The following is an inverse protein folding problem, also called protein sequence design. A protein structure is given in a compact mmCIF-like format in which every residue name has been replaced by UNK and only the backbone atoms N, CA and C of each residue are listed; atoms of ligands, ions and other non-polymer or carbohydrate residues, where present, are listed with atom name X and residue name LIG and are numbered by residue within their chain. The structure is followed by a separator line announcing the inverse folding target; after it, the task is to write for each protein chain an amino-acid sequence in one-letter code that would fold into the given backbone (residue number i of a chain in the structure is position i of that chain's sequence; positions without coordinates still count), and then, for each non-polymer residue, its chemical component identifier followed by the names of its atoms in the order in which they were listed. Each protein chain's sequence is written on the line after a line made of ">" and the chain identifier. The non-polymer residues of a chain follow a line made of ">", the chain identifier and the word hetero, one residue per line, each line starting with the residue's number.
data_IF_609910523933
#
_entry.id   IF_609910523933
#
_cell.length_a   1.000
_cell.length_b   1.000
_cell.length_c   1.000
_cell.angle_alpha   90.00
_cell.angle_beta   90.00
_cell.angle_gamma   90.00
#
_symmetry.space_group_name_H-M   'P 1'
#
loop_
_entity.id
_entity.type
_entity.pdbx_description
1 polymer ?
#
# COMPACT_ATOMS: atom_id res chain seq x y z
N UNK A 1 -18.14 -19.31 16.66
CA UNK A 1 -17.93 -18.21 15.45
C UNK A 1 -18.47 -16.88 16.04
N UNK A 2 -17.24 -16.17 16.06
CA UNK A 2 -17.59 -14.71 16.62
C UNK A 2 -18.73 -13.97 15.89
N UNK A 3 -19.30 -13.26 16.14
CA UNK A 3 -20.82 -12.48 15.52
C UNK A 3 -19.85 -11.04 15.64
N UNK A 4 -18.40 -10.66 15.24
CA UNK A 4 -17.88 -9.64 14.57
C UNK A 4 -18.58 -9.61 13.36
N UNK A 5 -19.62 -8.15 13.31
CA UNK A 5 -19.62 -7.82 12.28
C UNK A 5 -18.83 -7.38 11.03
N UNK A 6 -19.18 -7.21 9.69
CA UNK A 6 -17.59 -7.20 8.56
C UNK A 6 -17.06 -5.64 9.14
N UNK A 7 -15.92 -5.40 9.19
CA UNK A 7 -15.30 -4.58 9.19
C UNK A 7 -15.60 -3.22 8.53
N UNK A 8 -16.10 -2.05 9.04
CA UNK A 8 -16.62 -0.54 7.86
C UNK A 8 -15.34 0.48 8.04
N UNK A 9 -15.28 0.36 9.62
CA UNK A 9 -14.42 1.83 9.24
C UNK A 9 -12.63 1.51 9.25
N UNK A 10 -12.01 2.76 8.84
CA UNK A 10 -10.54 2.11 8.49
C UNK A 10 -9.45 1.76 9.24
N UNK A 11 -9.71 2.42 10.97
CA UNK A 11 -9.40 1.35 12.28
C UNK A 11 -9.89 -0.43 12.17
N UNK A 12 -10.89 -0.33 11.32
CA UNK A 12 -11.49 -2.08 11.74
C UNK A 12 -10.56 -2.69 10.86
N UNK A 13 -10.66 -2.24 9.79
CA UNK A 13 -9.93 -2.88 8.69
C UNK A 13 -8.66 -2.90 8.83
N UNK A 14 -7.99 -2.07 9.32
CA UNK A 14 -6.66 -2.11 9.74
C UNK A 14 -6.04 -3.53 10.33
N UNK A 15 -6.93 -3.19 11.79
CA UNK A 15 -7.15 -4.46 12.81
C UNK A 15 -7.43 -6.04 12.23
N UNK A 16 -8.26 -5.65 11.05
CA UNK A 16 -8.94 -7.19 10.36
C UNK A 16 -7.53 -7.63 9.52
N UNK A 17 -7.01 -6.64 9.11
CA UNK A 17 -5.56 -7.36 7.89
C UNK A 17 -4.52 -7.88 8.87
N UNK A 18 -3.80 -7.27 10.02
CA UNK A 18 -2.94 -7.44 10.64
C UNK A 18 -3.39 -8.97 11.37
N UNK A 19 -4.19 -8.89 12.08
CA UNK A 19 -5.20 -10.01 12.78
C UNK A 19 -5.05 -10.94 11.75
N UNK A 20 -6.03 -10.91 10.82
CA UNK A 20 -5.96 -12.55 9.55
C UNK A 20 -4.21 -12.69 9.44
N UNK A 21 -3.21 -12.08 8.92
CA UNK A 21 -2.17 -12.51 8.69
C UNK A 21 -1.26 -13.17 9.95
N UNK A 22 -1.37 -12.13 11.29
CA UNK A 22 -1.01 -12.89 12.70
C UNK A 22 -1.80 -14.37 12.89
N UNK A 23 -2.75 -14.16 12.87
CA UNK A 23 -3.47 -15.64 12.85
C UNK A 23 -2.82 -17.10 11.65
N UNK A 24 -2.02 -16.46 10.65
CA UNK A 24 -1.51 -17.39 9.60
C UNK A 24 0.47 -17.10 10.16
N UNK A 25 0.61 -17.13 11.21
CA UNK A 25 2.32 -16.94 11.50
C UNK A 25 3.13 -15.72 11.31
N UNK A 26 2.47 -14.50 10.47
CA UNK A 26 3.21 -13.47 10.36
C UNK A 26 3.32 -12.80 11.64
N UNK A 27 4.43 -12.26 12.17
CA UNK A 27 4.91 -11.20 12.94
C UNK A 27 4.43 -9.89 12.46
N UNK A 28 3.57 -9.18 13.51
CA UNK A 28 3.05 -7.80 13.58
C UNK A 28 4.27 -7.02 14.12
N UNK A 29 4.38 -6.00 13.23
CA UNK A 29 5.89 -5.07 13.15
C UNK A 29 5.17 -3.76 13.27
N UNK A 30 5.84 -2.56 13.49
CA UNK A 30 5.34 -1.48 13.43
C UNK A 30 5.54 -0.93 12.14
N UNK A 31 4.69 0.27 12.03
CA UNK A 31 5.49 1.12 11.10
C UNK A 31 6.48 1.88 11.03
N UNK A 32 7.36 1.54 9.81
CA UNK A 32 8.79 2.53 9.93
C UNK A 32 8.43 4.14 10.41
N UNK A 33 9.73 4.59 10.14
CA UNK A 33 9.17 5.89 10.16
C UNK A 33 9.34 6.72 8.56
N UNK A 34 8.51 7.99 8.50
CA UNK A 34 8.25 8.38 7.04
C UNK A 34 9.61 8.67 6.50
N UNK A 35 10.67 9.41 7.35
CA UNK A 35 11.97 9.05 6.81
C UNK A 35 12.48 8.06 6.72
N UNK A 36 13.26 7.59 5.48
CA UNK A 36 13.85 6.23 5.36
C UNK A 36 15.58 6.40 5.51
N UNK A 37 15.50 5.69 7.16
CA UNK A 37 16.81 5.49 7.82
C UNK A 37 17.83 5.23 6.49
N UNK A 38 18.90 5.30 6.43
CA UNK A 38 20.18 4.91 5.71
C UNK A 38 19.95 4.53 3.84
N UNK A 39 19.03 5.56 3.29
CA UNK A 39 18.52 5.43 1.93
C UNK A 39 18.42 6.46 1.77
N UNK A 40 19.62 7.50 0.85
CA UNK A 40 19.49 8.39 0.71
C UNK A 40 19.13 8.89 -1.12
N UNK A 41 18.76 7.26 -1.58
CA UNK A 41 18.18 7.06 -2.86
C UNK A 41 16.17 7.66 -2.63
N UNK A 42 16.08 7.55 -1.39
CA UNK A 42 14.40 7.91 -1.23
C UNK A 42 14.17 9.00 -0.46
N UNK A 43 13.24 9.97 -1.02
CA UNK A 43 13.13 10.88 -0.48
C UNK A 43 11.89 10.80 1.30
N UNK A 44 11.11 10.28 0.90
CA UNK A 44 10.11 9.13 2.19
C UNK A 44 10.03 7.64 1.62
N UNK A 45 9.48 7.29 2.84
CA UNK A 45 9.52 6.00 2.92
C UNK A 45 7.68 5.76 1.99
N UNK A 46 7.80 5.13 0.78
CA UNK A 46 6.47 5.27 0.08
C UNK A 46 6.16 3.81 -0.47
N UNK A 47 6.48 2.79 0.16
CA UNK A 47 5.63 1.80 0.05
C UNK A 47 6.39 0.91 1.51
N UNK A 48 5.48 -0.11 1.75
CA UNK A 48 5.86 -0.75 2.56
C UNK A 48 7.03 -2.08 3.17
N UNK A 49 7.20 -1.88 1.85
CA UNK A 49 8.49 -2.33 1.37
C UNK A 49 9.87 -2.43 2.22
N UNK A 50 9.94 -0.86 2.18
CA UNK A 50 10.84 -0.01 2.22
C UNK A 50 11.73 0.04 3.80
N UNK A 51 11.26 -0.52 4.67
CA UNK A 51 11.98 -1.19 6.00
C UNK A 51 12.41 -2.25 5.93
N UNK A 52 12.40 -3.14 4.77
CA UNK A 52 12.54 -4.82 4.64
C UNK A 52 13.47 -4.77 3.48
N UNK A 53 13.95 -3.74 2.89
CA UNK A 53 14.77 -3.68 1.23
C UNK A 53 16.02 -4.42 1.84
N UNK A 54 16.83 -5.14 2.59
CA UNK A 54 17.72 -5.12 3.13
C UNK A 54 17.60 -7.07 3.08
N UNK A 55 16.26 -7.39 3.39
CA UNK A 55 15.76 -8.36 3.35
C UNK A 55 15.79 -8.80 2.07
N UNK A 56 15.25 -7.98 1.02
CA UNK A 56 14.54 -8.47 -0.35
C UNK A 56 15.87 -8.98 -0.99
N UNK A 57 17.11 -8.03 -0.55
CA UNK A 57 18.20 -8.39 -1.37
C UNK A 57 19.17 -9.25 -1.37
N UNK A 58 18.92 -10.41 -0.13
CA UNK A 58 19.72 -11.32 0.29
C UNK A 58 21.03 -10.88 1.22
N UNK A 59 20.88 -9.36 1.82
CA UNK A 59 21.98 -9.60 2.34
C UNK A 59 22.22 -9.95 3.97
N UNK A 60 21.05 -9.82 4.05
CA UNK A 60 20.48 -10.55 5.21
C UNK A 60 20.88 -12.05 5.67
N UNK A 61 21.17 -12.66 4.42
CA UNK A 61 21.44 -14.33 5.00
C UNK A 61 22.89 -14.43 5.00
N UNK A 62 24.00 -14.08 4.26
CA UNK A 62 25.14 -13.81 4.70
C UNK A 62 25.73 -13.11 5.72
N UNK A 63 25.04 -12.22 7.12
CA UNK A 63 25.41 -11.74 7.60
C UNK A 63 25.02 -11.78 9.30
N UNK A 64 24.61 -13.39 9.57
CA UNK A 64 23.55 -13.39 10.95
C UNK A 64 24.68 -12.72 12.51
N UNK A 65 25.89 -12.29 11.76
CA UNK A 65 26.88 -11.69 12.81
C UNK A 65 27.05 -10.90 12.88
N UNK A 66 27.13 -9.63 12.22
CA UNK A 66 27.66 -8.53 12.55
C UNK A 66 26.62 -7.06 12.11
N UNK A 67 25.66 -6.79 11.74
CA UNK A 67 24.99 -5.58 11.57
C UNK A 67 23.41 -5.37 11.94
N UNK A 68 23.20 -5.92 12.70
CA UNK A 68 21.90 -5.10 13.52
C UNK A 68 22.11 -4.77 15.04
N UNK A 69 23.11 -4.30 15.43
CA UNK A 69 23.00 -3.43 16.36
C UNK A 69 22.56 -1.88 16.39
N UNK A 70 21.97 -1.20 14.94
CA UNK A 70 21.72 0.40 14.95
C UNK A 70 20.08 0.98 15.12
N UNK A 71 19.40 -0.43 14.92
CA UNK A 71 17.83 -0.09 14.66
C UNK A 71 16.79 0.25 15.79
N UNK A 72 17.53 0.30 17.16
CA UNK A 72 16.91 -0.12 18.38
C UNK A 72 17.08 1.57 19.27
N UNK A 73 17.62 2.17 19.30
CA UNK A 73 18.20 3.61 19.97
C UNK A 73 17.33 4.52 19.41
N UNK A 74 16.42 4.86 19.61
CA UNK A 74 15.34 5.57 19.28
C UNK A 74 13.65 5.59 20.08
N UNK A 75 13.97 4.47 21.27
CA UNK A 75 12.74 3.98 21.77
C UNK A 75 12.88 3.07 23.26
N UNK A 76 13.81 3.81 24.08
CA UNK A 76 13.84 3.41 25.46
C UNK A 76 14.90 4.78 26.41
N UNK A 77 13.96 5.54 26.96
CA UNK A 77 14.63 6.61 27.90
C UNK A 77 13.71 6.02 28.95
N UNK A 78 13.57 5.16 29.29
CA UNK A 78 12.97 5.06 31.02
C UNK A 78 12.96 3.28 31.05
N UNK A 79 13.93 2.56 31.59
CA UNK A 79 14.20 1.49 32.69
C UNK A 79 15.34 1.20 32.85
N UNK A 80 16.06 1.63 33.37
CA UNK A 80 17.25 0.96 33.72
C UNK A 80 17.37 -0.17 34.66
N UNK A 81 18.53 -0.71 34.11
CA UNK A 81 18.70 -2.32 35.01
C UNK A 81 17.99 -3.96 34.55
N UNK A 82 18.36 -4.52 34.09
CA UNK A 82 19.24 -5.69 34.46
C UNK A 82 19.92 -6.73 33.56
N UNK A 83 21.19 -6.80 33.37
CA UNK A 83 21.96 -7.84 32.36
C UNK A 83 21.34 -9.43 32.02
N UNK A 84 20.82 -9.28 30.86
CA UNK A 84 20.78 -10.59 30.37
C UNK A 84 21.66 -10.80 28.57
N UNK A 85 22.33 -11.08 28.59
CA UNK A 85 22.67 -10.80 26.63
C UNK A 85 21.87 -11.29 26.06
N UNK A 86 20.43 -10.79 25.91
CA UNK A 86 19.70 -10.61 24.27
C UNK A 86 20.43 -11.25 23.34
N UNK A 87 20.03 -12.79 23.07
CA UNK A 87 20.50 -13.12 21.44
C UNK A 87 19.68 -12.08 20.79
N UNK A 88 20.58 -11.61 19.78
CA UNK A 88 19.71 -11.42 18.54
C UNK A 88 18.91 -11.99 17.80
N UNK A 89 17.41 -11.97 17.80
CA UNK A 89 16.75 -12.62 17.31
C UNK A 89 16.63 -12.40 15.91
N UNK A 90 16.97 -13.34 14.90
CA UNK A 90 16.47 -13.41 13.54
C UNK A 90 15.00 -12.86 13.26
N UNK A 91 15.30 -11.69 12.90
CA UNK A 91 13.97 -11.18 12.32
C UNK A 91 12.60 -12.72 11.70
N UNK A 92 11.83 -12.53 12.16
CA UNK A 92 10.93 -13.60 11.18
C UNK A 92 10.72 -13.89 9.92
N UNK A 93 10.26 -14.77 9.51
CA UNK A 93 10.50 -15.08 7.94
C UNK A 93 9.00 -14.53 7.37
N UNK A 94 8.02 -14.50 7.73
CA UNK A 94 6.87 -13.79 7.44
C UNK A 94 6.19 -12.42 8.75
N UNK A 95 6.19 -11.44 8.21
CA UNK A 95 5.56 -10.07 8.89
C UNK A 95 4.28 -9.80 7.97
N UNK A 96 3.82 -8.77 8.90
CA UNK A 96 2.70 -7.81 8.67
C UNK A 96 2.40 -6.17 9.32
N UNK A 97 2.50 -5.84 8.28
CA UNK A 97 2.54 -3.60 8.81
C UNK A 97 1.48 -2.87 8.35
N UNK A 98 0.91 -2.32 8.79
CA UNK A 98 0.31 -1.01 8.43
C UNK A 98 1.50 -0.22 8.15
N UNK A 99 1.80 0.32 6.75
CA UNK A 99 2.93 1.10 7.05
C UNK A 99 2.65 2.73 6.26
N UNK A 100 2.99 3.42 7.10
CA UNK A 100 2.91 4.80 6.48
C UNK A 100 3.53 5.48 5.36
N UNK A 101 2.51 6.07 4.79
CA UNK A 101 3.66 6.04 3.16
C UNK A 101 3.42 7.82 2.86
N UNK A 102 4.39 8.04 2.16
CA UNK A 102 4.28 9.87 1.59
C UNK A 102 4.69 9.38 -0.04
N UNK A 103 3.86 9.69 -1.10
CA UNK A 103 4.38 9.70 -2.92
C UNK A 103 4.57 11.17 -2.86
N UNK A 104 5.48 12.52 -2.62
CA UNK A 104 5.66 13.46 -3.23
C UNK A 104 6.94 13.26 -3.25
N UNK A 105 6.79 13.61 -5.22
CA UNK A 105 8.21 13.74 -5.75
C UNK A 105 8.86 12.23 -6.15
N UNK A 106 9.59 11.81 -6.76
CA UNK A 106 10.35 10.93 -7.72
C UNK A 106 9.22 10.08 -8.65
N UNK A 107 9.87 8.82 -8.70
CA UNK A 107 8.98 7.71 -9.86
C UNK A 107 7.43 7.59 -9.05
N UNK A 108 6.94 7.71 -8.06
CA UNK A 108 5.93 7.33 -7.52
C UNK A 108 5.84 8.98 -6.62
N UNK A 109 5.39 9.97 -7.76
CA UNK A 109 4.20 10.89 -7.47
C UNK A 109 3.24 11.01 -7.99
N UNK A 110 2.08 11.34 -6.18
CA UNK A 110 0.97 11.26 -6.47
C UNK A 110 0.38 12.88 -6.41
N UNK A 111 1.48 13.85 -5.75
CA UNK A 111 1.02 15.08 -5.44
C UNK A 111 0.04 16.01 -6.62
N UNK A 112 0.14 15.73 -7.79
CA UNK A 112 -0.54 16.27 -8.62
C UNK A 112 -2.01 15.80 -9.12
N UNK A 113 -2.37 14.23 -8.77
CA UNK A 113 -3.54 13.82 -9.10
C UNK A 113 -3.90 13.97 -7.61
N UNK A 114 -3.74 14.86 -6.26
CA UNK A 114 -4.59 14.92 -4.97
C UNK A 114 -5.70 16.17 -5.49
N UNK A 115 -6.61 15.33 -4.67
CA UNK A 115 -7.91 16.26 -4.76
C UNK A 115 -8.71 16.39 -6.23
N UNK A 116 -8.18 15.62 -7.11
CA UNK A 116 -8.57 15.79 -8.85
C UNK A 116 -9.32 14.45 -8.93
N UNK A 117 -8.65 12.96 -8.58
CA UNK A 117 -8.92 12.08 -8.55
C UNK A 117 -9.29 11.93 -7.38
N UNK A 118 -10.36 10.22 -7.02
CA UNK A 118 -11.14 9.84 -6.08
C UNK A 118 -10.28 8.77 -4.93
N UNK A 119 -8.74 8.96 -6.07
CA UNK A 119 -7.85 7.75 -5.05
C UNK A 119 -6.64 8.01 -4.82
N UNK A 120 -6.23 8.58 -4.96
CA UNK A 120 -4.45 9.63 -4.98
C UNK A 120 -4.59 10.63 -3.34
N UNK A 121 -3.73 10.05 -2.72
CA UNK A 121 -3.13 10.54 -1.76
C UNK A 121 -1.60 11.36 -1.58
N UNK A 122 -1.16 12.28 -0.83
CA UNK A 122 0.24 12.45 -0.56
C UNK A 122 0.78 11.35 0.77
N UNK A 123 0.07 11.45 1.39
CA UNK A 123 0.21 10.59 2.81
C UNK A 123 -1.40 9.60 2.84
N UNK A 124 -0.64 8.29 2.99
CA UNK A 124 -2.07 7.14 3.14
C UNK A 124 -0.91 5.84 3.81
N UNK A 125 -1.84 5.12 4.71
CA UNK A 125 -1.93 3.73 5.17
C UNK A 125 -1.32 2.77 4.12
N UNK A 126 -0.28 1.75 3.95
CA UNK A 126 0.09 0.66 2.94
C UNK A 126 -0.29 -0.64 4.37
N UNK A 127 -1.29 -1.49 3.46
CA UNK A 127 -1.55 -2.84 4.86
C UNK A 127 -0.47 -3.85 3.80
N UNK A 128 0.40 -4.48 4.63
CA UNK A 128 1.14 -5.41 3.81
C UNK A 128 1.31 -6.60 4.35
N UNK A 129 1.50 -7.44 3.78
CA UNK A 129 2.54 -9.25 4.51
C UNK A 129 3.23 -9.60 3.30
N UNK A 130 4.48 -10.13 3.77
CA UNK A 130 5.73 -9.92 3.61
C UNK A 130 6.53 -11.41 3.63
N UNK A 131 6.81 -12.43 3.04
CA UNK A 131 7.34 -13.39 3.06
C UNK A 131 8.74 -13.34 2.95
N UNK A 132 9.87 -13.82 3.51
CA UNK A 132 11.14 -13.51 3.01
C UNK A 132 11.44 -14.95 3.07
N UNK A 133 11.15 -15.66 1.94
CA UNK A 133 11.54 -17.48 1.76
C UNK A 133 10.54 -18.48 2.52
N UNK A 134 9.40 -17.89 3.47
CA UNK A 134 8.58 -18.87 4.42
C UNK A 134 7.62 -19.53 3.38
N UNK A 135 6.99 -18.37 2.14
CA UNK A 135 6.61 -18.84 1.27
C UNK A 135 6.14 -17.83 -0.08
N UNK A 136 5.93 -18.64 -1.28
CA UNK A 136 5.56 -17.68 -2.64
C UNK A 136 3.99 -17.30 -3.13
N UNK A 137 4.14 -17.67 -4.07
CA UNK A 137 3.23 -17.45 -5.00
C UNK A 137 1.54 -17.60 -4.62
N UNK A 138 1.44 -19.28 -4.49
CA UNK A 138 0.14 -19.89 -4.38
C UNK A 138 -0.49 -19.77 -2.41
N UNK A 139 0.41 -19.51 -1.56
CA UNK A 139 0.34 -19.17 -0.27
C UNK A 139 -0.29 -17.72 -0.38
N UNK A 140 0.44 -16.66 -1.09
CA UNK A 140 -0.04 -15.15 -1.02
C UNK A 140 -1.35 -15.26 -1.77
N UNK A 141 -1.50 -15.76 -3.04
CA UNK A 141 -3.08 -15.66 -3.88
C UNK A 141 -3.83 -16.32 -2.83
N UNK A 142 -3.68 -17.32 -1.71
CA UNK A 142 -4.44 -18.02 -1.10
C UNK A 142 -4.55 -16.80 0.25
N UNK A 143 -4.41 -16.30 1.00
CA UNK A 143 -4.08 -15.43 1.53
C UNK A 143 -4.70 -13.90 1.02
N UNK A 144 -4.75 -13.35 0.17
CA UNK A 144 -5.04 -12.90 -0.36
C UNK A 144 -7.06 -12.55 -0.68
N UNK A 145 -6.96 -13.81 -1.52
CA UNK A 145 -8.50 -14.19 -1.67
C UNK A 145 -9.16 -14.46 -0.71
N UNK A 146 -8.75 -15.67 -0.06
CA UNK A 146 -9.43 -15.56 1.61
C UNK A 146 -9.90 -14.20 2.47
N UNK A 147 -9.12 -12.99 2.21
CA UNK A 147 -9.40 -11.85 3.27
C UNK A 147 -10.17 -11.38 2.23
N UNK A 148 -9.98 -10.84 1.08
CA UNK A 148 -10.88 -10.07 0.21
C UNK A 148 -12.59 -10.57 -0.05
N UNK A 149 -12.54 -11.91 0.29
CA UNK A 149 -13.52 -12.53 -0.21
C UNK A 149 -14.85 -13.21 1.13
N UNK A 150 -13.86 -13.57 2.23
CA UNK A 150 -14.41 -14.25 3.25
C UNK A 150 -14.69 -13.24 4.22
N UNK A 151 -13.36 -12.27 4.84
CA UNK A 151 -13.11 -11.64 5.79
C UNK A 151 -13.62 -9.92 5.49
N UNK A 152 -13.41 -9.71 4.53
CA UNK A 152 -14.09 -7.80 3.89
C UNK A 152 -15.14 -8.71 3.14
N UNK A 153 -15.46 -9.94 2.72
CA UNK A 153 -17.20 -10.34 2.16
C UNK A 153 -17.17 -9.67 0.67
N UNK A 154 -16.43 -9.11 0.01
CA UNK A 154 -16.23 -8.85 -1.46
C UNK A 154 -17.06 -9.71 -2.01
N UNK A 155 -17.50 -9.21 -2.89
CA UNK A 155 -18.43 -9.95 -3.76
C UNK A 155 -17.33 -9.95 -5.27
N UNK A 156 -17.26 -11.95 -5.29
CA UNK A 156 -16.55 -12.02 -6.50
C UNK A 156 -17.02 -11.84 -7.86
N UNK A 157 -18.23 -11.33 -7.74
CA UNK A 157 -18.91 -10.80 -9.09
C UNK A 157 -18.66 -9.30 -9.82
N UNK A 158 -17.58 -8.82 -8.57
CA UNK A 158 -17.34 -7.59 -8.52
C UNK A 158 -15.57 -7.30 -8.42
N UNK A 159 -15.19 -8.75 -8.21
CA UNK A 159 -13.70 -8.51 -8.37
C UNK A 159 -13.00 -9.12 -9.67
N UNK A 160 -11.75 -8.55 -10.02
CA UNK A 160 -10.65 -8.71 -11.64
C UNK A 160 -9.68 -8.80 -10.68
N UNK A 161 -8.75 -9.37 -10.98
CA UNK A 161 -7.16 -9.59 -11.10
C UNK A 161 -6.37 -9.62 -12.22
N UNK A 162 -5.73 -8.73 -12.59
CA UNK A 162 -4.03 -8.62 -13.53
C UNK A 162 -3.33 -9.62 -13.23
N UNK A 163 -2.71 -10.51 -14.00
CA UNK A 163 -1.26 -10.82 -14.05
C UNK A 163 -0.42 -10.39 -15.02
N UNK A 164 1.07 -10.35 -14.65
CA UNK A 164 1.87 -9.98 -15.58
C UNK A 164 2.02 -11.27 -17.23
N UNK A 165 1.68 -10.88 -18.31
CA UNK A 165 1.69 -11.41 -19.19
C UNK A 165 2.61 -12.44 -19.54
N UNK A 166 3.67 -12.66 -18.85
CA UNK A 166 4.40 -13.83 -19.00
C UNK A 166 4.52 -14.73 -18.11
N UNK A 167 3.68 -14.67 -16.44
CA UNK A 167 3.43 -15.22 -15.13
C UNK A 167 2.21 -15.96 -15.26
N UNK A 168 2.33 -17.34 -16.22
CA UNK A 168 1.10 -18.38 -16.32
C UNK A 168 1.10 -18.96 -15.30
N UNK A 169 2.54 -19.48 -14.40
CA UNK A 169 1.86 -20.00 -12.69
C UNK A 169 0.89 -18.86 -12.01
N UNK A 170 0.93 -17.03 -11.80
CA UNK A 170 -0.25 -16.73 -11.25
C UNK A 170 -1.32 -17.06 -11.67
N UNK A 171 -1.32 -16.90 -13.22
CA UNK A 171 -2.69 -17.00 -13.91
C UNK A 171 -3.31 -18.54 -13.67
N UNK A 172 -3.08 -19.19 -13.72
CA UNK A 172 -3.14 -20.76 -13.10
C UNK A 172 -3.35 -20.70 -11.88
N UNK A 173 -2.85 -20.17 -10.85
CA UNK A 173 -3.01 -20.14 -9.34
C UNK A 173 -4.23 -19.24 -8.82
N UNK A 174 -4.76 -18.36 -9.55
CA UNK A 174 -6.18 -17.44 -9.54
C UNK A 174 -7.16 -18.43 -10.64
N UNK A 175 -6.95 -18.67 -11.46
CA UNK A 175 -8.24 -19.89 -12.28
C UNK A 175 -8.59 -21.01 -10.99
N UNK A 176 -7.40 -21.87 -9.89
CA UNK A 176 -7.41 -22.31 -9.05
C UNK A 176 -8.43 -22.26 -7.52
N UNK A 177 -7.63 -20.99 -7.43
CA UNK A 177 -7.91 -20.69 -6.24
C UNK A 177 -9.28 -19.87 -6.13
N UNK A 178 -9.44 -18.94 -6.68
CA UNK A 178 -10.79 -17.87 -6.74
C UNK A 178 -11.78 -18.39 -7.77
N UNK A 179 -11.65 -19.24 -8.18
CA UNK A 179 -12.64 -19.86 -9.29
C UNK A 179 -13.11 -18.91 -10.45
N UNK A 180 -12.31 -17.69 -10.73
CA UNK A 180 -12.75 -16.14 -11.37
C UNK A 180 -12.95 -17.35 -13.00
N UNK A 181 -13.44 -16.28 -13.74
CA UNK A 181 -13.85 -16.81 -14.97
C UNK A 181 -12.48 -16.58 -15.75
N UNK A 182 -12.13 -16.94 -17.02
CA UNK A 182 -10.64 -16.39 -17.47
C UNK A 182 -11.09 -15.00 -17.63
N UNK A 183 -12.14 -14.43 -18.36
CA UNK A 183 -12.67 -12.46 -18.53
C UNK A 183 -11.93 -12.07 -17.30
N UNK A 184 -12.15 -12.56 -16.02
CA UNK A 184 -11.51 -11.64 -14.95
C UNK A 184 -10.14 -11.77 -14.70
N UNK A 185 -9.11 -12.46 -15.54
CA UNK A 185 -7.71 -12.28 -15.19
C UNK A 185 -7.30 -12.26 -16.31
N UNK A 186 -6.84 -10.72 -15.95
CA UNK A 186 -6.38 -10.00 -17.20
C UNK A 186 -4.96 -9.90 -17.16
N UNK A 187 -4.49 -10.20 -18.31
CA UNK A 187 -2.93 -10.08 -18.85
C UNK A 187 -2.36 -8.85 -19.00
N UNK A 188 -0.97 -8.01 -18.44
CA UNK A 188 -0.66 -6.95 -18.69
C UNK A 188 0.73 -6.89 -19.01
N UNK A 189 1.21 -6.04 -19.19
CA UNK A 189 2.91 -5.82 -19.34
C UNK A 189 3.57 -5.28 -18.15
N UNK A 190 4.73 -4.86 -18.48
CA UNK A 190 5.73 -4.61 -17.56
C UNK A 190 5.30 -3.05 -17.07
N UNK A 191 4.88 -2.53 -17.77
CA UNK A 191 4.61 -1.12 -16.73
C UNK A 191 2.91 -0.75 -15.96
N UNK A 192 2.46 -2.33 -16.24
CA UNK A 192 1.67 -2.52 -14.55
C UNK A 192 1.34 -3.47 -13.90
N UNK A 193 2.23 -4.56 -14.71
CA UNK A 193 2.17 -5.82 -13.53
C UNK A 193 4.05 -6.28 -13.04
N UNK A 194 4.86 -5.36 -13.39
CA UNK A 194 6.04 -5.60 -13.29
C UNK A 194 6.57 -4.26 -12.27
N UNK A 195 6.71 -4.77 -10.75
CA UNK A 195 7.10 -3.89 -9.54
C UNK A 195 8.68 -3.99 -9.77
N UNK A 196 9.56 -3.02 -9.56
CA UNK A 196 10.43 -2.25 -8.91
C UNK A 196 10.45 -0.96 -8.15
N UNK A 197 11.69 -1.28 -6.84
CA UNK A 197 11.55 -0.02 -5.94
C UNK A 197 12.68 0.69 -7.05
N UNK A 198 12.00 1.72 -7.44
CA UNK A 198 12.53 2.70 -8.32
C UNK A 198 13.38 2.57 -9.89
N UNK A 199 14.16 3.69 -10.00
CA UNK A 199 14.57 2.96 -11.29
C UNK A 199 15.76 2.76 -11.32
N UNK A 200 17.14 2.23 -9.68
CA UNK A 200 18.32 2.00 -9.69
C UNK A 200 18.05 0.25 -9.40
N UNK A 201 19.11 -0.16 -9.15
CA UNK A 201 19.35 -1.46 -8.88
C UNK A 201 18.38 -1.69 -7.45
N UNK A 202 17.90 -3.38 -7.75
CA UNK A 202 17.52 -3.43 -6.38
C UNK A 202 16.27 -5.00 -7.09
N UNK A 203 15.60 -5.60 -5.57
CA UNK A 203 14.72 -6.63 -5.82
C UNK A 203 13.19 -5.96 -6.97
N UNK A 204 12.91 -7.33 -7.74
CA UNK A 204 11.92 -6.82 -8.68
C UNK A 204 11.99 -8.20 -8.87
N UNK A 205 10.30 -8.15 -9.50
CA UNK A 205 9.52 -8.89 -9.95
C UNK A 205 8.25 -9.25 -11.08
N UNK A 206 7.51 -9.96 -11.25
CA UNK A 206 6.38 -9.69 -11.81
C UNK A 206 4.79 -9.78 -10.32
N UNK A 207 4.35 -9.01 -10.55
CA UNK A 207 2.81 -8.71 -9.62
C UNK A 207 1.77 -8.96 -10.06
N UNK A 208 0.77 -9.15 -9.48
CA UNK A 208 -0.48 -9.85 -9.71
C UNK A 208 -1.70 -8.57 -9.12
N UNK A 209 -2.48 -8.24 -9.12
CA UNK A 209 -3.15 -6.91 -8.53
C UNK A 209 -5.18 -7.34 -8.16
N UNK A 210 -5.57 -6.91 -7.25
CA UNK A 210 -7.20 -6.95 -7.10
C UNK A 210 -7.92 -5.86 -7.19
N UNK A 211 -8.53 -6.08 -7.96
CA UNK A 211 -9.32 -4.62 -8.42
C UNK A 211 -10.64 -4.73 -8.01
N UNK A 212 -11.24 -4.18 -7.47
CA UNK A 212 -13.21 -4.00 -7.35
C UNK A 212 -13.54 -3.36 -8.35
N UNK A 213 -14.79 -3.44 -9.22
CA UNK A 213 -15.90 -3.15 -9.89
C UNK A 213 -16.44 -1.46 -8.58
N UNK A 214 -16.56 -0.35 -8.56
CA UNK A 214 -17.00 0.40 -7.70
C UNK A 214 -18.28 1.45 -8.30
N UNK A 215 -18.87 0.96 -10.13
CA UNK A 215 -19.82 1.04 -10.15
C UNK A 215 -21.23 0.09 -9.71
N UNK A 216 -22.53 0.84 -9.94
CA UNK A 216 -23.67 0.11 -8.60
C UNK A 216 -23.97 -1.76 -8.80
N UNK A 217 -23.58 -2.18 -10.27
CA UNK A 217 -23.24 -3.60 -10.17
C UNK A 217 -24.53 -3.20 -12.06
N UNK A 218 -24.89 -2.10 -12.30
CA UNK A 218 -25.94 -2.06 -13.65
C UNK A 218 -25.06 -2.47 -15.23
N UNK A 219 -23.70 -2.60 -14.93
CA UNK A 219 -22.91 -2.82 -16.23
C UNK A 219 -22.06 -4.04 -16.18
N UNK A 220 -23.16 -5.19 -17.00
CA UNK A 220 -22.54 -6.55 -17.26
C UNK A 220 -21.52 -6.43 -18.08
N UNK A 221 -19.91 -7.10 -17.09
CA UNK A 221 -19.85 -7.84 -18.00
C UNK A 221 -18.80 -7.55 -19.37
N UNK A 222 -18.74 -6.36 -19.83
CA UNK A 222 -17.93 -6.40 -20.72
C UNK A 222 -16.59 -6.45 -21.04
N UNK A 223 -15.57 -7.06 -21.96
CA UNK A 223 -14.60 -7.66 -21.24
C UNK A 223 -13.46 -6.66 -21.38
N UNK A 224 -13.11 -6.62 -20.59
CA UNK A 224 -11.36 -5.58 -20.26
C UNK A 224 -10.54 -5.47 -21.33
N UNK A 225 -10.31 -4.89 -21.94
CA UNK A 225 -9.21 -4.48 -22.05
C UNK A 225 -8.20 -3.97 -21.67
N UNK A 226 -6.85 -4.17 -21.92
CA UNK A 226 -5.52 -3.78 -20.73
C UNK A 226 -5.75 -2.41 -20.49
N UNK A 227 -6.38 -1.55 -21.65
CA UNK A 227 -6.13 -0.05 -21.56
C UNK A 227 -7.25 0.49 -20.31
N UNK A 228 -8.42 -0.05 -20.07
CA UNK A 228 -9.43 -0.05 -19.44
C UNK A 228 -9.73 -0.13 -17.84
N UNK A 229 -8.58 -0.81 -17.48
CA UNK A 229 -8.11 -0.93 -15.80
C UNK A 229 -7.86 -0.27 -15.29
N UNK A 230 -6.47 0.47 -15.69
CA UNK A 230 -5.82 1.50 -15.03
C UNK A 230 -6.37 3.30 -15.39
N UNK A 231 -7.06 3.36 -16.61
CA UNK A 231 -7.67 4.49 -16.84
C UNK A 231 -8.87 4.55 -16.21
N UNK A 232 -10.05 3.38 -15.74
CA UNK A 232 -11.50 3.86 -15.64
C UNK A 232 -11.49 4.09 -14.15
N UNK A 233 -11.39 5.33 -13.84
CA UNK A 233 -12.37 5.41 -12.47
C UNK A 233 -13.54 4.23 -12.00
N UNK A 234 -14.07 3.76 -12.58
CA UNK A 234 -14.84 2.39 -12.19
C UNK A 234 -13.80 1.13 -11.83
N UNK A 235 -12.87 1.32 -11.83
CA UNK A 235 -12.17 -0.28 -11.42
C UNK A 235 -11.04 0.50 -10.44
N UNK A 236 -10.86 0.40 -9.28
CA UNK A 236 -10.28 0.26 -8.17
C UNK A 236 -9.25 -0.54 -7.28
N UNK A 237 -8.10 -0.87 -8.32
CA UNK A 237 -6.72 -1.34 -6.99
C UNK A 237 -6.80 -1.15 -6.13
N UNK A 238 -7.55 -2.39 -5.24
CA UNK A 238 -7.51 -1.76 -3.92
C UNK A 238 -5.99 -2.64 -3.00
N UNK A 239 -5.33 -3.58 -3.82
CA UNK A 239 -4.18 -5.08 -3.41
C UNK A 239 -3.34 -5.05 -4.81
N UNK A 240 -2.05 -4.59 -4.32
CA UNK A 240 -1.07 -5.65 -5.30
C UNK A 240 0.36 -6.60 -4.18
N UNK A 241 0.68 -7.85 -5.08
CA UNK A 241 1.12 -8.64 -4.53
C UNK A 241 2.52 -8.97 -5.68
N UNK A 242 3.43 -8.48 -5.08
CA UNK A 242 4.43 -8.66 -5.72
C UNK A 242 5.28 -10.03 -5.44
N UNK A 243 5.70 -10.85 -6.53
CA UNK A 243 6.36 -11.94 -5.90
C UNK A 243 8.25 -11.55 -6.93
N UNK A 244 8.66 -10.86 -6.12
CA UNK A 244 10.00 -10.96 -5.88
C UNK A 244 11.33 -12.02 -6.32
N UNK A 245 11.65 -12.24 -7.57
CA UNK A 245 12.26 -13.11 -7.67
C UNK A 245 13.66 -12.49 -8.54
N UNK A 246 13.93 -11.40 -8.99
CA UNK A 246 14.76 -11.11 -9.77
C UNK A 246 15.68 -9.86 -9.00
N UNK A 247 16.88 -9.85 -8.80
CA UNK A 247 17.64 -8.55 -8.42
C UNK A 247 18.38 -7.86 -9.87
N UNK A 248 17.69 -7.05 -10.06
CA UNK A 248 18.04 -5.95 -10.94
C UNK A 248 19.78 -5.18 -10.88
N UNK A 249 20.33 -5.53 -11.63
CA UNK A 249 21.82 -4.85 -11.68
C UNK A 249 21.87 -3.19 -11.88
N UNK A 250 20.78 -2.99 -13.14
CA UNK A 250 21.42 -1.73 -13.83
C UNK A 250 20.09 -0.70 -13.37
N UNK A 251 20.20 0.03 -14.15
CA UNK A 251 18.88 1.46 -14.33
C UNK A 251 17.81 0.94 -15.59
N UNK A 252 16.57 1.04 -15.63
CA UNK A 252 15.74 0.94 -16.50
C UNK A 252 15.69 2.21 -17.29
N UNK A 253 16.04 3.30 -16.94
CA UNK A 253 16.11 4.25 -17.89
C UNK A 253 16.97 4.06 -19.26
N UNK A 254 18.24 3.79 -18.78
CA UNK A 254 19.43 3.43 -19.40
C UNK A 254 19.56 2.12 -20.45
N UNK A 255 18.80 1.26 -20.43
CA UNK A 255 18.05 0.24 -20.93
C UNK A 255 19.41 -1.18 -20.81
N UNK A 256 19.95 -0.56 -19.86
CA UNK A 256 21.53 -1.36 -19.33
C UNK A 256 21.38 -1.98 -18.33
N UNK A 257 20.67 -2.97 -17.88
CA UNK A 257 19.97 -3.57 -16.41
C UNK A 257 20.16 -5.57 -17.01
N UNK A 258 20.85 -5.79 -16.17
CA UNK A 258 20.46 -8.25 -15.92
C UNK A 258 19.64 -8.13 -15.22
N UNK A 259 18.64 -9.04 -14.70
CA UNK A 259 17.54 -9.61 -14.66
C UNK A 259 18.12 -10.86 -13.83
N UNK A 260 19.20 -10.50 -12.72
CA UNK A 260 19.73 -12.11 -11.89
C UNK A 260 18.54 -12.56 -10.89
N UNK A 261 18.59 -13.96 -10.80
CA UNK A 261 17.82 -15.01 -10.01
C UNK A 261 18.20 -14.07 -8.34
N UNK A 262 16.96 -13.79 -7.84
CA UNK A 262 17.15 -13.95 -6.36
C UNK A 262 17.51 -15.33 -5.50
N UNK A 263 18.57 -15.46 -4.59
CA UNK A 263 18.78 -16.99 -3.82
C UNK A 263 17.75 -17.28 -3.27
N UNK A 264 16.46 -16.14 -2.98
CA UNK A 264 15.33 -16.74 -2.09
C UNK A 264 14.36 -15.63 -2.51
N UNK A 265 13.67 -16.38 -2.75
CA UNK A 265 12.21 -15.90 -3.16
C UNK A 265 10.99 -15.02 -2.21
N UNK A 266 11.29 -13.71 -2.76
CA UNK A 266 10.24 -13.51 -1.14
C UNK A 266 8.54 -13.12 -2.19
N UNK A 267 7.90 -12.31 -1.02
CA UNK A 267 6.88 -11.70 -1.52
C UNK A 267 6.72 -10.48 -0.47
N UNK A 268 6.07 -9.35 -1.40
CA UNK A 268 5.71 -8.10 -0.75
C UNK A 268 4.50 -8.01 -1.48
N UNK A 269 3.56 -7.14 -0.75
CA UNK A 269 2.12 -6.84 -1.07
C UNK A 269 2.03 -5.47 -0.14
N UNK A 270 1.22 -4.53 -1.12
CA UNK A 270 0.52 -3.28 -0.74
C UNK A 270 -0.99 -3.41 -0.75
N UNK A 271 -1.62 -3.22 -0.13
CA UNK A 271 -3.24 -2.92 0.19
C UNK A 271 -3.47 -1.37 0.36
N UNK A 272 -3.81 -0.65 -0.20
CA UNK A 272 -4.28 0.95 -0.01
C UNK A 272 -5.60 0.84 1.03
N UNK A 273 -5.48 1.31 2.35
CA UNK A 273 -5.88 1.56 3.21
C UNK A 273 -7.42 2.05 3.23
N UNK A 274 -6.79 3.29 2.53
CA UNK A 274 -7.83 4.40 1.88
C UNK A 274 -8.53 3.83 0.99
N UNK A 275 -7.80 3.16 -0.20
CA UNK A 275 -9.43 2.45 -0.91
C UNK A 275 -9.88 1.22 -0.46
N UNK A 276 -9.55 0.53 0.41
CA UNK A 276 -10.80 -0.69 0.68
C UNK A 276 -11.08 -0.25 1.41
N UNK A 277 -11.29 0.93 2.45
CA UNK A 277 -11.96 1.71 3.16
C UNK A 277 -13.16 2.24 2.27
N UNK A 278 -13.19 3.13 1.19
CA UNK A 278 -13.84 3.64 0.54
C UNK A 278 -15.36 2.26 -0.09
N UNK A 279 -14.18 1.14 -0.66
CA UNK A 279 -15.41 0.02 -0.89
C UNK A 279 -16.22 -0.35 0.02
N UNK A 280 -15.37 -0.56 1.52
CA UNK A 280 -15.84 -1.37 2.74
C UNK A 280 -17.47 -0.04 3.03
N UNK A 281 -16.95 0.85 2.99
CA UNK A 281 -17.66 2.21 3.27
C UNK A 281 -19.28 2.62 2.23
N UNK A 282 -18.88 2.31 1.17
CA UNK A 282 -19.76 2.13 -0.15
C UNK A 282 -19.89 3.50 -0.54
N UNK A 283 -18.76 4.31 -0.46
CA UNK A 283 -18.14 5.61 -0.75
C UNK A 283 -17.63 5.92 -2.55
N UNK A 284 -18.08 6.75 -2.90
CA UNK A 284 -17.47 6.77 -4.44
C UNK A 284 -15.77 7.41 -4.53
N UNK A 285 -15.07 7.52 -3.33
CA UNK A 285 -14.08 8.52 -3.26
C UNK A 285 -13.64 7.97 -1.89
N UNK A 286 -12.18 8.24 -1.87
CA UNK A 286 -11.41 7.89 -0.61
C UNK A 286 -11.64 9.24 0.43
N UNK A 287 -12.18 10.58 -0.09
CA UNK A 287 -12.40 11.64 0.51
C UNK A 287 -13.56 11.61 1.75
N UNK A 288 -14.26 10.73 0.80
CA UNK A 288 -15.71 10.73 1.47
C UNK A 288 -15.79 9.59 2.90
N UNK A 289 -14.57 9.20 3.01
CA UNK A 289 -14.31 7.98 4.18
C UNK A 289 -14.31 8.38 6.12
N UNK A 290 -14.41 7.93 6.66
CA UNK A 290 -14.28 7.77 8.27
C UNK A 290 -12.71 8.32 8.10
N UNK A 291 -11.62 8.44 7.82
CA UNK A 291 -10.36 8.94 7.52
C UNK A 291 -10.61 10.51 6.82
N UNK A 292 -11.44 11.15 5.74
CA UNK A 292 -11.48 12.26 5.49
C UNK A 292 -12.33 13.50 6.25
N UNK A 293 -13.77 12.71 6.34
CA UNK A 293 -14.77 13.51 6.36
C UNK A 293 -14.38 14.27 7.68
N UNK A 294 -13.94 13.73 8.77
CA UNK A 294 -13.66 14.64 10.00
C UNK A 294 -12.60 15.91 9.72
N UNK A 295 -11.85 15.91 8.68
CA UNK A 295 -11.09 16.47 8.57
C UNK A 295 -11.27 17.62 7.55
N UNK A 296 -12.12 17.14 6.80
CA UNK A 296 -12.88 17.92 5.71
C UNK A 296 -13.78 19.19 6.42
N UNK A 297 -14.65 18.36 7.53
CA UNK A 297 -15.92 18.89 8.15
C UNK A 297 -14.70 20.26 8.68
N UNK A 298 -13.62 19.71 9.84
CA UNK A 298 -13.33 21.16 10.19
C UNK A 298 -12.38 22.45 9.16
N UNK A 299 -11.64 21.78 8.49
CA UNK A 299 -11.28 22.72 6.73
C UNK A 299 -12.65 23.29 6.51
N UNK A 300 -14.02 23.11 5.86
CA UNK A 300 -14.60 23.59 5.68
C UNK A 300 -15.16 24.71 6.79
N UNK A 301 -15.57 24.09 8.11
CA UNK A 301 -15.59 25.46 9.31
C UNK A 301 -14.58 26.33 9.68
N UNK A 302 -13.69 25.88 9.81
CA UNK A 302 -12.67 27.11 9.36
C UNK A 302 -12.49 28.27 8.55
N UNK A 303 -13.31 27.34 6.82
CA UNK A 303 -12.90 28.87 5.93
C UNK A 303 -14.67 29.97 5.74
N UNK A 304 -15.46 28.65 6.93
CA UNK A 304 -16.89 29.35 7.11
C UNK A 304 -16.53 30.47 7.80
N UNK A 305 -15.61 30.36 9.05
CA UNK A 305 -15.36 31.25 9.82
C UNK A 305 -14.99 32.73 9.74
N UNK A 306 -13.95 32.21 8.58
CA UNK A 306 -13.14 33.61 8.24
C UNK A 306 -13.95 34.04 6.98
N UNK A 307 -14.65 33.51 6.07
CA UNK A 307 -15.28 34.21 4.97
C UNK A 307 -16.90 33.30 4.92
N UNK A 308 -17.63 33.68 5.74
CA UNK A 308 -18.88 33.24 5.37
C UNK A 308 -19.48 33.65 4.14
N UNK A 309 -19.23 34.63 3.62
CA UNK A 309 -20.30 35.13 2.36
C UNK A 309 -19.20 34.24 1.15
N UNK A 310 -18.19 34.04 1.26
CA UNK A 310 -17.61 33.17 0.36
C UNK A 310 -18.19 31.37 -0.10
N UNK A 311 -18.57 31.07 1.29
CA UNK A 311 -18.34 29.60 1.22
C UNK A 311 -19.86 29.10 1.41
N UNK A 312 -20.90 28.54 0.85
CA UNK A 312 -21.46 28.15 0.94
C UNK A 312 -22.07 27.08 2.05
N UNK A 313 -23.50 26.91 2.64
CA UNK A 313 -23.80 26.47 4.36
C UNK A 313 -23.22 25.44 3.91
N UNK A 314 -23.20 24.18 3.57
CA UNK A 314 -22.71 22.80 3.47
C UNK A 314 -21.72 22.68 2.23
N UNK A 315 -20.75 21.43 2.60
CA UNK A 315 -19.92 21.15 1.29
C UNK A 315 -20.58 20.47 0.46
N UNK A 316 -21.32 19.85 0.38
CA UNK A 316 -22.61 19.39 -0.72
C UNK A 316 -22.86 20.21 -1.76
N UNK A 317 -23.03 21.66 -1.14
CA UNK A 317 -23.60 22.94 -1.70
C UNK A 317 -22.70 23.68 -2.51
N UNK A 318 -20.93 23.19 -2.39
CA UNK A 318 -20.08 24.34 -2.73
C UNK A 318 -19.60 23.44 -4.26
N UNK A 319 -19.01 24.25 -5.21
CA UNK A 319 -18.43 24.47 -6.49
C UNK A 319 -17.38 23.36 -6.40
N UNK A 320 -17.18 22.44 -7.61
CA UNK A 320 -16.37 21.14 -7.74
C UNK A 320 -14.90 21.95 -7.29
N UNK A 321 -14.73 23.31 -7.55
CA UNK A 321 -13.01 23.40 -7.29
C UNK A 321 -13.09 23.88 -5.67
N UNK A 322 -14.00 24.27 -5.22
CA UNK A 322 -14.37 24.30 -3.52
C UNK A 322 -13.92 23.11 -3.03
N UNK A 323 -15.09 22.19 -3.26
CA UNK A 323 -14.66 20.32 -3.06
C UNK A 323 -13.05 20.04 -3.36
N UNK A 324 -12.47 20.18 -4.27
CA UNK A 324 -11.09 20.34 -4.69
C UNK A 324 -10.45 20.61 -3.91
N UNK A 325 -10.14 22.26 -3.55
CA UNK A 325 -9.14 22.73 -2.42
C UNK A 325 -9.74 22.04 -1.14
N UNK A 326 -10.50 21.55 -1.04
CA UNK A 326 -11.25 21.18 0.57
C UNK A 326 -10.46 20.19 0.62
N UNK A 327 -10.26 19.10 -0.45
CA UNK A 327 -9.77 17.76 -0.59
C UNK A 327 -8.02 17.85 -0.11
N UNK A 328 -7.47 18.69 -1.70
CA UNK A 328 -6.47 18.85 -1.44
C UNK A 328 -5.59 19.67 0.39
N UNK A 329 -6.58 20.92 1.00
CA UNK A 329 -6.38 20.98 2.38
C UNK A 329 -6.38 20.14 3.14
N UNK A 330 -7.40 19.09 3.51
CA UNK A 330 -7.31 17.75 4.51
C UNK A 330 -5.51 16.87 4.03
N UNK A 331 -5.76 16.43 3.12
CA UNK A 331 -4.56 15.37 2.30
C UNK A 331 -3.34 16.30 2.89
N UNK A 332 -2.95 17.52 2.81
CA UNK A 332 -1.28 18.02 2.90
C UNK A 332 -1.28 17.97 4.15
N UNK A 333 -2.59 18.55 5.10
CA UNK A 333 -2.67 18.71 6.91
C UNK A 333 -2.22 17.20 7.08
N UNK A 334 -2.86 16.60 6.78
CA UNK A 334 -2.80 15.35 7.44
C UNK A 334 -1.56 14.72 6.61
N UNK A 335 -0.97 14.91 5.84
CA UNK A 335 0.65 14.54 5.53
C UNK A 335 1.46 15.32 6.28
N UNK A 336 1.15 16.51 6.46
CA UNK A 336 2.27 17.34 6.88
C UNK A 336 2.24 17.15 8.33
N UNK A 337 1.16 16.67 8.98
CA UNK A 337 1.07 16.39 10.52
C UNK A 337 1.97 14.97 10.99
N UNK A 338 1.82 14.32 10.35
CA UNK A 338 2.57 12.78 10.03
C UNK A 338 4.28 12.61 9.34
N UNK A 339 4.66 13.65 8.98
CA UNK A 339 6.04 13.95 8.71
C UNK A 339 6.30 14.98 9.90
N UNK A 340 5.60 15.69 9.76
CA UNK A 340 6.82 16.61 11.59
C UNK A 340 6.29 15.35 12.88
N UNK A 341 5.27 15.03 12.66
CA UNK A 341 5.63 13.70 13.98
C UNK A 341 6.82 12.65 13.79
N UNK A 342 7.53 12.68 12.51
CA UNK A 342 8.47 11.76 11.79
C UNK A 342 9.70 12.68 12.05
N UNK A 343 9.65 13.62 12.10
CA UNK A 343 10.80 14.73 12.77
C UNK A 343 11.15 15.74 11.52
N UNK A 344 10.27 15.83 10.37
CA UNK A 344 10.59 17.06 9.32
C UNK A 344 10.26 17.89 9.89
N UNK A 345 10.76 19.03 9.85
CA UNK A 345 10.84 20.37 10.16
C UNK A 345 10.90 21.34 8.73
N UNK A 346 9.66 21.95 8.55
CA UNK A 346 9.23 22.92 7.64
C UNK A 346 10.79 23.40 7.05
N UNK A 347 11.12 23.26 5.91
CA UNK A 347 12.36 24.18 5.03
C UNK A 347 11.70 24.48 3.62
N UNK A 348 13.00 25.13 2.78
CA UNK A 348 12.92 25.16 1.34
C UNK A 348 14.39 24.51 1.09
N UNK A 349 14.55 23.38 1.85
CA UNK A 349 15.86 22.29 1.08
C UNK A 349 15.18 21.13 2.06
N UNK A 350 15.71 20.03 0.57
CA UNK A 350 15.54 19.09 1.13
C UNK A 350 14.14 18.46 1.29
N UNK A 351 13.94 17.56 2.63
CA UNK A 351 12.62 17.20 2.75
C UNK A 351 11.64 17.92 3.51
N UNK A 352 11.90 18.89 3.96
CA UNK A 352 11.15 20.11 4.38
C UNK A 352 10.15 21.08 4.06
#
# INVERSE_FOLDING_TARGET
>A
MSTRGLPRLSGEIREAFLTFFESRGHARLPSSSLVPHNDPSLLFTNAGMVQFKDRFSGAAHEGAGAAHAHASAAASAAAASSSSAASATALPLNVTTSQKCVRAGGKHNDLDNVGYTPRHHTYFEMLGNFSFGGYFKEEAIVHAWEFVSKDLSLDPSRLRVTVHRSDDESEALWKKISGLPSDRIVRLGDEDNFWSMGDGPGPCGPCTEIFVDTADGSMGGAAVDSKTLSDDDRWLEIWNLVFMQHLRTGTWSDGHHDMLPLPVKCVDTGMGLERVSAVMQGVPNNFDTDVFTPLAAVVWRCLADRDPAAVPASLSAASPEQVTAVRVISDHLRAAAHLIADGVVPSNVGRG
#
